data_IF_575253128943
#
_entry.id   IF_575253128943
#
_cell.length_a   1.000
_cell.length_b   1.000
_cell.length_c   1.000
_cell.angle_alpha   90.00
_cell.angle_beta   90.00
_cell.angle_gamma   90.00
#
_symmetry.space_group_name_H-M   'P 1'
#
loop_
_entity.id
_entity.type
_entity.pdbx_description
1 polymer ?
#
# COMPACT_ATOMS: atom_id res chain seq x y z
N UNK A 1 -22.34 -12.78 -19.35
CA UNK A 1 -21.17 -12.22 -18.64
C UNK A 1 -21.56 -10.30 -18.89
N UNK A 2 -21.60 -9.86 -17.26
CA UNK A 2 -22.42 -8.71 -17.24
C UNK A 2 -20.92 -7.36 -16.83
N UNK A 3 -20.65 -6.30 -17.55
CA UNK A 3 -19.71 -5.99 -17.17
C UNK A 3 -20.36 -4.42 -16.35
N UNK A 4 -19.78 -4.27 -15.47
CA UNK A 4 -20.47 -3.04 -14.04
C UNK A 4 -18.84 -1.58 -14.69
N UNK A 5 -19.41 -0.12 -15.01
CA UNK A 5 -18.12 0.10 -15.27
C UNK A 5 -18.77 1.59 -14.17
N UNK A 6 -18.19 2.28 -13.45
CA UNK A 6 -18.28 3.42 -12.38
C UNK A 6 -17.09 3.95 -12.79
N UNK A 7 -17.63 5.62 -12.24
CA UNK A 7 -16.47 6.32 -11.92
C UNK A 7 -15.92 6.29 -10.64
N UNK A 8 -16.32 5.87 -9.63
CA UNK A 8 -15.52 5.82 -8.06
C UNK A 8 -16.11 4.24 -8.02
N UNK A 9 -15.43 2.91 -8.08
CA UNK A 9 -14.55 2.00 -7.39
C UNK A 9 -15.80 1.85 -6.17
N UNK A 10 -15.89 2.62 -5.01
CA UNK A 10 -16.72 2.30 -3.53
C UNK A 10 -18.42 1.92 -4.08
N UNK A 11 -18.63 3.03 -5.40
CA UNK A 11 -20.25 2.92 -5.43
C UNK A 11 -19.71 1.80 -6.84
N UNK A 12 -19.01 1.43 -7.84
CA UNK A 12 -19.51 0.24 -8.34
C UNK A 12 -19.24 -0.97 -7.64
N UNK A 13 -18.96 -1.23 -6.52
CA UNK A 13 -18.69 -2.23 -5.48
C UNK A 13 -19.66 -2.02 -5.00
N UNK A 14 -20.62 -1.16 -4.53
CA UNK A 14 -21.97 -1.01 -3.62
C UNK A 14 -22.96 -1.55 -4.53
N UNK A 15 -22.61 -1.66 -6.31
CA UNK A 15 -24.02 -1.42 -7.14
C UNK A 15 -23.76 -2.83 -7.26
N UNK A 16 -22.61 -3.09 -7.47
CA UNK A 16 -21.84 -4.80 -8.16
C UNK A 16 -22.56 -5.66 -7.00
N UNK A 17 -22.72 -5.43 -5.78
CA UNK A 17 -22.86 -6.50 -4.57
C UNK A 17 -24.31 -6.45 -4.75
N UNK A 18 -25.50 -5.73 -4.85
CA UNK A 18 -26.98 -5.72 -5.03
C UNK A 18 -26.94 -6.07 -6.27
N UNK A 19 -26.70 -6.21 -7.34
CA UNK A 19 -26.67 -6.46 -8.14
C UNK A 19 -26.14 -8.16 -8.46
N UNK A 20 -25.33 -8.55 -7.55
CA UNK A 20 -25.26 -9.86 -7.19
C UNK A 20 -26.22 -10.77 -6.16
N UNK A 21 -26.67 -10.15 -5.65
CA UNK A 21 -27.70 -10.40 -4.49
C UNK A 21 -29.29 -10.85 -5.00
N UNK A 22 -29.56 -9.85 -5.67
CA UNK A 22 -30.46 -9.88 -6.73
C UNK A 22 -30.50 -11.02 -7.94
N UNK A 23 -29.21 -11.31 -8.45
CA UNK A 23 -29.30 -12.66 -9.34
C UNK A 23 -29.32 -14.19 -8.41
N UNK A 24 -28.92 -13.70 -7.70
CA UNK A 24 -28.79 -14.82 -6.28
C UNK A 24 -29.72 -15.39 -6.13
N UNK A 25 -30.44 -14.33 -5.97
CA UNK A 25 -32.26 -14.59 -5.63
C UNK A 25 -33.52 -15.12 -6.11
N UNK A 26 -32.69 -15.33 -7.63
CA UNK A 26 -33.48 -15.70 -8.90
C UNK A 26 -33.16 -16.78 -9.18
N UNK A 27 -34.20 -18.13 -9.02
CA UNK A 27 -33.61 -19.82 -8.80
C UNK A 27 -33.03 -19.84 -10.91
N UNK A 28 -33.72 -18.80 -11.23
CA UNK A 28 -33.31 -19.20 -12.92
C UNK A 28 -32.01 -18.88 -13.05
N UNK A 29 -31.19 -18.18 -12.31
CA UNK A 29 -29.31 -18.16 -12.33
C UNK A 29 -28.90 -19.27 -11.35
N UNK A 30 -28.46 -20.03 -11.81
CA UNK A 30 -27.03 -20.99 -11.05
C UNK A 30 -25.99 -20.03 -10.74
N UNK A 31 -24.70 -20.48 -9.86
CA UNK A 31 -23.65 -20.53 -10.05
C UNK A 31 -22.69 -18.64 -10.15
N UNK A 32 -23.14 -17.82 -9.73
CA UNK A 32 -23.40 -16.41 -9.76
C UNK A 32 -22.18 -16.01 -9.33
N UNK A 33 -21.05 -15.91 -9.88
CA UNK A 33 -19.87 -15.47 -8.99
C UNK A 33 -19.03 -14.43 -9.39
N UNK A 34 -18.22 -13.77 -8.58
CA UNK A 34 -17.62 -12.03 -9.26
C UNK A 34 -16.62 -12.03 -9.20
N UNK A 35 -15.49 -11.77 -10.26
CA UNK A 35 -14.23 -12.18 -10.54
C UNK A 35 -13.99 -10.90 -9.63
N UNK A 36 -14.10 -9.99 -8.58
CA UNK A 36 -13.74 -8.83 -7.85
C UNK A 36 -13.32 -9.49 -6.45
N UNK A 37 -11.89 -9.23 -6.18
CA UNK A 37 -11.26 -9.76 -5.34
C UNK A 37 -10.86 -8.42 -4.54
N UNK A 38 -11.98 -8.13 -3.74
CA UNK A 38 -11.66 -7.04 -2.48
C UNK A 38 -11.59 -7.51 -0.72
N UNK A 39 -10.90 -8.45 -0.95
CA UNK A 39 -10.54 -9.08 0.28
C UNK A 39 -9.20 -9.06 1.02
N UNK A 40 -8.18 -8.31 0.11
CA UNK A 40 -6.98 -8.16 0.20
C UNK A 40 -6.60 -7.36 1.13
N UNK A 41 -6.21 -7.32 2.62
CA UNK A 41 -5.60 -6.54 3.79
C UNK A 41 -4.46 -5.69 3.20
N UNK A 42 -5.05 -4.71 3.29
CA UNK A 42 -4.12 -3.36 2.97
C UNK A 42 -3.52 -2.40 4.43
N UNK A 43 -2.71 -2.34 4.38
CA UNK A 43 -1.71 -1.48 5.38
C UNK A 43 -2.10 0.07 4.59
N UNK A 44 -2.74 0.81 4.77
CA UNK A 44 -2.88 2.32 4.97
C UNK A 44 -2.36 3.41 5.18
N UNK A 45 -1.45 3.75 5.22
CA UNK A 45 -0.54 4.56 5.87
C UNK A 45 -1.41 6.35 5.99
N UNK A 46 -2.22 7.06 7.10
CA UNK A 46 -2.49 8.69 7.30
C UNK A 46 -1.37 9.15 8.01
N UNK A 47 -1.28 10.37 7.01
CA UNK A 47 0.22 11.29 7.67
C UNK A 47 -0.77 12.45 7.95
N UNK A 48 -0.53 13.13 9.06
CA UNK A 48 -0.29 14.48 9.55
C UNK A 48 0.56 15.49 9.01
N UNK A 49 0.14 16.00 7.75
CA UNK A 49 1.34 17.00 6.56
C UNK A 49 1.45 18.44 7.94
N UNK A 50 0.63 18.78 8.29
CA UNK A 50 0.95 19.68 9.44
C UNK A 50 2.13 19.23 10.67
N UNK A 51 1.68 18.47 11.32
CA UNK A 51 2.85 17.68 12.38
C UNK A 51 4.04 17.43 11.73
N UNK A 52 3.71 16.54 10.57
CA UNK A 52 5.33 16.51 10.01
C UNK A 52 5.81 18.03 9.81
N UNK A 53 5.51 19.10 9.19
CA UNK A 53 6.03 20.14 9.22
C UNK A 53 6.65 21.17 10.15
N UNK A 54 5.73 21.07 11.34
CA UNK A 54 6.51 21.28 12.51
C UNK A 54 7.52 20.87 12.68
N UNK A 55 7.72 19.46 12.51
CA UNK A 55 8.77 18.67 13.56
C UNK A 55 9.93 19.10 11.97
N UNK A 56 9.70 19.85 10.93
CA UNK A 56 10.56 20.04 10.16
C UNK A 56 11.33 18.68 9.11
N UNK A 57 10.10 17.94 9.56
CA UNK A 57 10.06 16.74 8.29
C UNK A 57 9.65 16.72 6.54
N UNK A 58 10.05 17.01 5.76
CA UNK A 58 9.71 16.83 4.21
C UNK A 58 9.26 15.24 3.98
N UNK A 59 7.90 16.09 3.34
CA UNK A 59 7.30 14.68 2.48
C UNK A 59 8.38 13.82 1.69
N UNK A 60 8.73 14.66 0.98
CA UNK A 60 9.86 13.71 -0.13
C UNK A 60 10.85 13.03 0.71
N UNK A 61 11.91 13.38 2.09
CA UNK A 61 12.36 12.35 2.66
C UNK A 61 11.00 10.93 2.84
N UNK A 62 10.26 11.29 3.65
CA UNK A 62 9.23 10.17 3.88
C UNK A 62 9.11 9.54 2.77
N UNK A 63 8.52 10.00 1.57
CA UNK A 63 8.58 9.18 0.46
C UNK A 63 9.89 7.87 0.25
N UNK A 64 10.89 8.67 0.39
CA UNK A 64 12.32 8.09 0.25
C UNK A 64 12.69 6.80 0.97
N UNK A 65 12.17 7.07 2.42
CA UNK A 65 12.48 6.55 3.53
C UNK A 65 11.66 5.23 3.54
N UNK A 66 9.71 5.47 3.17
CA UNK A 66 9.08 4.23 2.96
C UNK A 66 8.94 3.66 1.79
N UNK A 67 9.67 4.05 0.72
CA UNK A 67 10.46 3.08 -0.85
C UNK A 67 11.76 2.29 -0.07
N UNK A 68 12.92 2.95 0.32
CA UNK A 68 14.09 2.45 1.07
C UNK A 68 13.37 0.96 1.78
N UNK A 69 12.46 0.94 2.49
CA UNK A 69 11.79 0.41 3.43
C UNK A 69 11.01 -0.75 2.98
N UNK A 70 9.83 -0.21 2.05
CA UNK A 70 8.91 -1.43 1.72
C UNK A 70 9.18 -1.75 0.49
N UNK A 71 10.06 -0.54 -0.33
CA UNK A 71 10.13 -1.14 -1.72
C UNK A 71 11.23 -1.56 -2.50
N UNK A 72 11.72 -2.59 -3.39
CA UNK A 72 12.32 -2.94 -4.02
C UNK A 72 13.57 -1.66 -4.80
N UNK A 73 14.83 -1.36 -3.77
CA UNK A 73 15.68 -0.24 -4.60
C UNK A 73 16.54 -1.23 -5.39
N UNK A 74 16.44 -0.42 -6.73
CA UNK A 74 17.65 -1.27 -7.80
C UNK A 74 18.89 -0.12 -7.71
N UNK A 75 20.15 -0.39 -6.73
CA UNK A 75 21.19 0.45 -6.43
C UNK A 75 22.26 0.31 -7.12
N UNK A 76 22.68 -1.01 -8.06
CA UNK A 76 23.37 -0.86 -9.18
C UNK A 76 23.58 -1.91 -10.05
N UNK A 77 23.76 -1.90 -11.21
CA UNK A 77 24.00 -3.22 -12.04
C UNK A 77 25.70 -3.95 -11.81
N UNK A 78 25.26 -4.90 -12.02
CA UNK A 78 27.29 -5.68 -11.83
C UNK A 78 26.71 -6.46 -13.23
N UNK A 79 27.92 -6.06 -14.13
CA UNK A 79 28.19 -6.49 -15.68
C UNK A 79 28.81 -8.02 -15.57
N UNK A 80 28.61 -8.77 -16.08
CA UNK A 80 29.41 -9.87 -16.16
C UNK A 80 29.79 -9.99 -17.96
N UNK A 81 30.39 -10.86 -18.18
CA UNK A 81 31.13 -11.16 -19.76
C UNK A 81 29.33 -11.50 -20.76
N UNK A 82 28.64 -12.46 -20.29
CA UNK A 82 27.26 -12.50 -21.14
C UNK A 82 26.06 -11.58 -20.59
N UNK A 83 26.03 -11.29 -19.18
CA UNK A 83 24.80 -11.50 -18.49
C UNK A 83 25.08 -9.65 -17.50
N UNK A 84 23.98 -9.07 -17.54
CA UNK A 84 23.67 -7.91 -16.73
C UNK A 84 22.78 -8.41 -15.27
N UNK A 85 23.49 -8.67 -14.04
CA UNK A 85 22.51 -8.62 -12.70
C UNK A 85 22.48 -7.42 -12.17
N UNK A 86 20.66 -7.50 -11.43
CA UNK A 86 20.56 -5.71 -11.11
C UNK A 86 20.99 -6.29 -9.64
N UNK A 87 21.55 -5.50 -8.62
CA UNK A 87 21.75 -4.82 -7.20
C UNK A 87 20.50 -4.43 -6.52
N UNK A 88 19.59 -5.43 -6.31
CA UNK A 88 18.66 -5.00 -5.24
C UNK A 88 19.01 -4.77 -3.70
N UNK A 89 18.67 -3.42 -3.18
CA UNK A 89 18.65 -3.42 -1.55
C UNK A 89 17.22 -3.26 -1.29
N UNK A 90 17.04 -4.10 -0.29
CA UNK A 90 15.71 -4.28 0.50
C UNK A 90 16.46 -4.41 2.02
N UNK A 91 14.86 -4.14 2.72
CA UNK A 91 15.01 -4.79 4.43
C UNK A 91 14.87 -5.57 4.93
N UNK A 92 15.42 -6.36 5.32
CA UNK A 92 15.20 -7.48 6.04
C UNK A 92 13.67 -7.90 6.25
N UNK A 93 13.45 -9.21 5.97
CA UNK A 93 11.60 -9.93 6.06
C UNK A 93 11.35 -9.84 7.32
N UNK A 94 11.84 -9.99 8.40
CA UNK A 94 11.28 -9.35 9.86
C UNK A 94 11.36 -7.90 9.74
N UNK A 95 11.71 -6.86 9.21
CA UNK A 95 11.64 -5.31 8.96
C UNK A 95 10.79 -4.77 8.17
N UNK A 96 10.17 -5.56 7.29
CA UNK A 96 8.45 -5.48 6.24
C UNK A 96 7.77 -6.29 6.22
N UNK A 97 7.49 -7.27 7.23
CA UNK A 97 5.94 -8.43 7.05
C UNK A 97 5.27 -7.82 8.04
N UNK A 98 5.20 -6.85 8.96
CA UNK A 98 5.08 -6.44 9.99
C UNK A 98 4.25 -5.26 10.00
N UNK A 99 3.44 -4.41 10.27
CA UNK A 99 3.23 -3.47 10.67
C UNK A 99 3.85 -2.53 11.69
N UNK A 100 4.74 -3.26 12.78
CA UNK A 100 5.33 -2.69 13.92
C UNK A 100 6.62 -2.47 12.83
N UNK A 101 7.04 -3.06 11.63
CA UNK A 101 8.26 -2.08 10.71
C UNK A 101 7.88 -0.61 10.75
N UNK A 102 6.62 -0.02 10.66
CA UNK A 102 6.68 1.59 10.66
C UNK A 102 7.15 2.27 11.81
N UNK A 103 7.54 1.01 12.85
CA UNK A 103 7.67 1.87 14.01
C UNK A 103 9.33 1.95 14.19
N UNK A 104 9.76 1.12 13.42
CA UNK A 104 11.51 1.04 12.91
C UNK A 104 11.89 2.84 12.00
N UNK A 105 10.96 3.38 11.70
CA UNK A 105 11.04 4.09 10.55
C UNK A 105 11.59 5.84 11.31
N UNK A 106 12.50 6.30 11.42
CA UNK A 106 12.74 7.43 11.60
C UNK A 106 13.53 8.61 10.55
N UNK A 107 12.62 9.33 10.37
CA UNK A 107 13.50 10.70 9.78
C UNK A 107 13.70 12.06 10.15
N UNK A 108 14.93 12.52 9.58
CA UNK A 108 14.98 13.92 9.83
C UNK A 108 14.68 15.12 10.23
N UNK A 109 14.14 15.06 10.99
CA UNK A 109 13.50 16.56 11.36
C UNK A 109 14.46 17.91 11.30
N UNK A 110 13.84 19.11 12.13
CA UNK A 110 15.00 20.27 12.02
C UNK A 110 16.07 20.14 13.55
N UNK A 111 17.27 20.54 12.58
CA UNK A 111 18.51 20.89 13.35
C UNK A 111 18.86 18.89 13.56
N UNK A 112 18.73 18.21 12.63
CA UNK A 112 19.17 16.82 12.16
C UNK A 112 18.50 16.11 13.91
N UNK A 113 17.58 16.40 14.57
CA UNK A 113 16.88 15.50 15.11
C UNK A 113 16.30 14.25 14.59
N UNK A 114 16.04 13.17 15.24
CA UNK A 114 15.45 11.72 14.69
C UNK A 114 13.46 11.86 15.13
N UNK A 115 12.55 11.93 14.11
CA UNK A 115 11.49 11.98 14.33
C UNK A 115 11.02 10.64 13.74
N UNK A 116 10.33 9.88 14.65
CA UNK A 116 9.85 8.70 14.77
C UNK A 116 8.84 8.76 13.72
N UNK A 117 8.30 8.10 12.70
CA UNK A 117 7.00 8.42 11.53
C UNK A 117 5.65 7.80 12.46
N UNK A 118 5.62 7.27 13.77
CA UNK A 118 4.28 7.41 14.14
C UNK A 118 4.26 8.65 15.20
N UNK A 119 5.15 9.53 15.37
CA UNK A 119 5.13 10.90 15.61
C UNK A 119 3.89 11.63 14.89
N UNK A 120 3.88 11.49 13.59
CA UNK A 120 3.38 12.00 12.54
C UNK A 120 2.56 11.17 11.65
N UNK A 121 2.61 10.05 11.79
CA UNK A 121 1.51 9.00 10.95
C UNK A 121 1.12 8.04 11.48
N UNK A 122 -0.06 7.57 11.41
CA UNK A 122 -0.68 6.40 11.53
C UNK A 122 -1.13 5.13 10.52
N UNK A 123 -1.38 3.96 11.04
CA UNK A 123 -1.30 2.53 10.61
C UNK A 123 -2.64 2.26 10.51
N UNK A 124 -3.46 2.24 8.97
CA UNK A 124 -4.83 2.08 9.12
C UNK A 124 -4.97 0.68 8.78
N UNK A 125 -5.35 -0.59 8.83
CA UNK A 125 -5.83 -1.53 8.04
C UNK A 125 -7.12 -1.18 7.49
N UNK A 126 -6.85 -1.07 6.06
CA UNK A 126 -8.39 -1.24 5.25
C UNK A 126 -8.04 -2.34 4.33
N UNK A 127 -9.97 -2.68 4.02
CA UNK A 127 -9.62 -3.61 2.64
C UNK A 127 -9.52 -2.73 1.61
N UNK A 128 -8.80 -3.35 0.62
CA UNK A 128 -8.31 -3.05 -0.89
C UNK A 128 -8.54 -4.56 -2.16
N UNK A 129 -8.48 -3.64 -3.38
CA UNK A 129 -8.51 -4.79 -4.06
C UNK A 129 -7.19 -5.45 -3.94
N UNK A 130 -7.24 -6.57 -4.64
CA UNK A 130 -6.25 -8.12 -4.09
C UNK A 130 -5.40 -7.79 -5.55
N UNK A 131 -4.13 -7.54 -5.14
CA UNK A 131 -3.22 -7.47 -6.68
C UNK A 131 -2.94 -8.66 -7.66
#
# INVERSE_FOLDING_TARGET
QYTLQAVSAGELNSWAVKLQDKLRADARFRDVTSDSQMRGLQASLVIDRERAALLGVQMQDLRNALYGAFGERQVSSIYAESNTFQVIMEAGDDDRSSETAFDKIYLRGKNGAQVPLAAFATVQRTLGPTA
#
